data_IF_143111124663
#
_entry.id   IF_143111124663
#
_cell.length_a   1.000
_cell.length_b   1.000
_cell.length_c   1.000
_cell.angle_alpha   90.00
_cell.angle_beta   90.00
_cell.angle_gamma   90.00
#
_symmetry.space_group_name_H-M   'P 1'
#
loop_
_entity.id
_entity.type
_entity.pdbx_description
1 polymer ?
#
# COMPACT_ATOMS: atom_id res chain seq x y z
N UNK A 1 35.80 -7.69 26.19
CA UNK A 1 35.38 -7.21 27.58
C UNK A 1 34.44 -7.92 28.26
N UNK A 2 34.51 -8.53 29.23
CA UNK A 2 33.62 -9.99 30.06
C UNK A 2 32.92 -8.75 30.64
N UNK A 3 31.66 -8.95 30.06
CA UNK A 3 30.75 -7.99 30.78
C UNK A 3 29.77 -8.82 31.45
N UNK A 4 29.85 -8.62 32.64
CA UNK A 4 28.79 -9.36 33.34
C UNK A 4 27.57 -9.76 33.32
N UNK A 5 26.98 -10.50 33.09
CA UNK A 5 25.31 -10.61 32.76
C UNK A 5 24.74 -9.92 33.83
N UNK A 6 23.49 -9.32 33.37
CA UNK A 6 23.00 -8.57 34.14
C UNK A 6 21.92 -9.41 35.18
N UNK A 7 21.97 -9.03 36.70
CA UNK A 7 20.47 -9.83 37.28
C UNK A 7 18.89 -10.19 36.60
N UNK A 8 18.70 -11.27 36.97
CA UNK A 8 16.89 -11.09 36.62
C UNK A 8 16.11 -10.09 37.01
N UNK A 9 14.97 -10.22 36.55
CA UNK A 9 14.10 -9.24 36.95
C UNK A 9 13.44 -10.26 38.02
N UNK A 10 13.19 -9.39 39.34
CA UNK A 10 12.54 -10.37 40.17
C UNK A 10 11.53 -8.89 41.21
N UNK A 11 10.19 -9.12 40.91
CA UNK A 11 8.81 -8.42 41.27
C UNK A 11 9.04 -7.68 42.48
N UNK A 12 9.57 -8.62 43.14
CA UNK A 12 9.73 -7.89 45.03
C UNK A 12 8.12 -7.35 45.28
N UNK A 13 8.30 -6.43 46.68
CA UNK A 13 7.31 -5.95 46.79
C UNK A 13 6.68 -4.82 46.71
N UNK A 14 7.58 -4.10 45.42
CA UNK A 14 7.28 -3.02 44.75
C UNK A 14 7.31 -3.16 43.27
N UNK A 15 6.66 -4.25 42.42
CA UNK A 15 7.10 -4.60 40.48
C UNK A 15 7.28 -3.20 39.78
N UNK A 16 6.69 -2.27 40.09
CA UNK A 16 6.70 -0.97 39.74
C UNK A 16 7.65 -0.37 40.00
N UNK A 17 8.80 -0.11 40.99
CA UNK A 17 9.69 0.11 41.33
C UNK A 17 10.96 -1.01 41.00
N UNK A 18 10.86 -1.78 40.73
CA UNK A 18 11.56 -3.27 40.59
C UNK A 18 12.11 -2.62 39.15
N UNK A 19 10.96 -2.72 38.76
CA UNK A 19 10.63 -2.48 36.57
C UNK A 19 11.73 -1.19 36.21
N UNK A 20 11.56 0.10 36.85
CA UNK A 20 12.28 0.88 36.83
C UNK A 20 13.60 0.81 36.51
N UNK A 21 14.04 0.06 37.45
CA UNK A 21 15.51 -0.13 37.63
C UNK A 21 16.12 -1.22 36.82
N UNK A 22 15.71 -2.59 36.61
CA UNK A 22 16.28 -3.81 36.11
C UNK A 22 16.21 -3.01 34.48
N UNK A 23 14.79 -2.34 34.11
CA UNK A 23 14.90 -1.45 32.88
C UNK A 23 16.17 -0.55 32.53
N UNK A 24 16.53 0.05 33.13
CA UNK A 24 17.33 1.33 33.01
C UNK A 24 18.56 0.13 32.98
N UNK A 25 18.70 -0.58 34.29
CA UNK A 25 19.82 -2.17 34.21
C UNK A 25 20.74 -2.19 32.62
N UNK A 26 18.82 -2.82 31.95
CA UNK A 26 19.21 -3.61 30.83
C UNK A 26 19.49 -2.43 29.79
N UNK A 27 19.20 -1.41 29.60
CA UNK A 27 19.59 -0.36 28.67
C UNK A 27 21.08 -0.52 28.47
N UNK A 28 22.00 0.14 30.14
CA UNK A 28 22.86 0.34 30.24
C UNK A 28 23.51 -1.14 29.35
N UNK A 29 23.21 -2.55 30.13
CA UNK A 29 24.04 -3.90 29.62
C UNK A 29 23.96 -3.49 28.17
N UNK A 30 22.75 -3.04 26.86
CA UNK A 30 22.73 -3.32 25.87
C UNK A 30 23.26 -1.93 25.32
N UNK A 31 23.72 -1.17 25.93
CA UNK A 31 24.65 0.18 25.26
C UNK A 31 25.95 -0.88 25.77
N UNK A 32 26.53 -1.24 26.72
CA UNK A 32 27.88 -1.76 27.06
C UNK A 32 28.30 -3.00 26.39
N UNK A 33 27.28 -3.73 26.10
CA UNK A 33 27.35 -4.93 25.44
C UNK A 33 27.56 -5.23 23.82
N UNK A 34 27.28 -4.00 23.63
CA UNK A 34 27.72 -3.72 22.54
C UNK A 34 25.75 -4.07 21.35
N UNK A 35 25.03 -4.29 22.16
CA UNK A 35 23.72 -4.53 21.36
C UNK A 35 22.84 -3.38 20.74
N UNK A 36 22.88 -1.93 21.47
CA UNK A 36 22.50 -1.10 21.25
C UNK A 36 22.13 -0.74 18.89
N UNK A 37 23.41 -1.17 18.66
CA UNK A 37 23.41 -1.03 17.32
C UNK A 37 22.88 -2.15 16.37
N UNK A 38 22.94 -3.42 17.31
CA UNK A 38 22.23 -4.75 16.66
C UNK A 38 20.56 -4.35 16.35
N UNK A 39 20.44 -6.02 15.11
CA UNK A 39 19.26 -5.79 14.96
C UNK A 39 17.87 -5.89 16.13
N UNK A 40 17.33 -5.31 15.95
CA UNK A 40 15.48 -5.64 16.80
C UNK A 40 15.18 -6.78 17.37
N UNK A 41 15.66 -8.30 16.65
CA UNK A 41 15.55 -9.53 16.30
C UNK A 41 16.44 -9.77 17.58
N UNK A 42 18.13 -8.93 17.87
CA UNK A 42 19.02 -9.58 18.44
C UNK A 42 18.46 -8.71 19.71
N UNK A 43 18.36 -7.79 19.84
CA UNK A 43 18.14 -7.31 21.00
C UNK A 43 16.81 -8.16 21.74
N UNK A 44 15.95 -8.51 21.24
CA UNK A 44 14.05 -9.12 21.59
C UNK A 44 15.35 -10.25 22.24
N UNK A 45 16.22 -11.08 21.45
CA UNK A 45 16.48 -12.56 22.04
C UNK A 45 17.13 -12.22 22.99
N UNK A 46 18.31 -11.20 23.19
CA UNK A 46 19.15 -10.92 24.05
C UNK A 46 17.78 -10.61 25.33
N UNK A 47 17.60 -9.79 25.50
CA UNK A 47 16.00 -9.50 26.11
C UNK A 47 15.54 -10.76 27.11
N UNK A 48 15.41 -11.72 26.30
CA UNK A 48 14.18 -13.10 26.17
C UNK A 48 15.18 -14.11 27.65
N UNK A 49 16.75 -13.83 27.04
CA UNK A 49 17.48 -14.59 27.83
C UNK A 49 17.63 -14.05 29.34
N UNK A 50 18.17 -12.81 29.40
CA UNK A 50 18.33 -12.06 30.59
C UNK A 50 16.83 -11.70 31.63
N UNK A 51 16.07 -11.50 30.89
CA UNK A 51 14.77 -10.77 31.71
C UNK A 51 14.42 -12.55 32.92
N UNK A 52 14.50 -13.68 32.87
CA UNK A 52 14.38 -14.33 33.98
C UNK A 52 12.83 -14.76 33.45
N UNK A 53 12.17 -16.11 34.31
CA UNK A 53 11.13 -16.72 33.91
C UNK A 53 10.03 -16.28 34.56
N UNK A 54 10.36 -15.73 35.52
CA UNK A 54 9.32 -14.51 36.42
C UNK A 54 8.86 -13.50 35.17
N UNK A 55 9.05 -12.60 34.61
CA UNK A 55 8.78 -12.09 33.09
C UNK A 55 8.65 -12.48 32.16
N UNK A 56 9.14 -13.88 31.69
CA UNK A 56 8.89 -14.66 30.70
C UNK A 56 7.39 -15.28 30.93
N UNK A 57 6.91 -15.21 31.84
CA UNK A 57 5.43 -16.34 32.39
C UNK A 57 4.52 -14.84 32.39
N UNK A 58 4.67 -13.31 33.29
CA UNK A 58 4.08 -12.40 32.83
C UNK A 58 3.72 -12.15 31.25
N UNK A 59 4.53 -11.76 30.44
CA UNK A 59 4.69 -11.99 29.30
C UNK A 59 3.66 -12.71 28.43
N UNK A 60 3.95 -14.09 28.46
CA UNK A 60 3.44 -15.15 28.17
C UNK A 60 1.82 -15.17 28.75
N UNK A 61 1.31 -14.81 29.79
CA UNK A 61 -0.07 -14.52 29.99
C UNK A 61 -0.41 -13.20 29.53
N UNK A 62 0.07 -12.23 29.13
CA UNK A 62 -0.31 -10.84 28.38
C UNK A 62 -0.52 -11.73 27.19
N UNK A 63 -2.19 -11.74 26.51
CA UNK A 63 -2.62 -11.92 25.64
C UNK A 63 -2.60 -10.84 24.94
N UNK A 64 -1.17 -10.58 24.58
CA UNK A 64 -1.23 -9.07 23.78
C UNK A 64 -1.53 -9.16 22.38
N UNK A 65 -2.57 -9.61 22.14
CA UNK A 65 -2.90 -9.59 20.74
C UNK A 65 -2.79 -8.18 19.65
N UNK A 66 -2.19 -8.35 18.45
CA UNK A 66 -1.56 -7.08 17.85
C UNK A 66 -2.78 -6.53 17.28
N UNK A 67 -3.55 -5.30 17.49
CA UNK A 67 -4.51 -4.69 17.43
C UNK A 67 -4.73 -4.66 15.95
N UNK A 68 -5.83 -5.49 15.62
CA UNK A 68 -6.27 -5.51 14.01
C UNK A 68 -5.95 -4.44 13.44
N UNK A 69 -4.95 -4.59 12.41
CA UNK A 69 -4.95 -3.09 11.27
C UNK A 69 -6.63 -2.61 10.93
N UNK A 70 -7.21 -1.55 11.86
CA UNK A 70 -8.17 -0.57 11.39
C UNK A 70 -8.33 0.11 9.70
N UNK A 71 -8.80 -0.35 9.23
CA UNK A 71 -8.73 -0.23 7.61
C UNK A 71 -9.76 -0.03 7.52
N UNK A 72 -10.13 1.11 6.34
CA UNK A 72 -11.79 1.36 5.82
C UNK A 72 -12.01 0.09 4.99
N UNK A 73 -13.13 -0.13 5.28
CA UNK A 73 -13.55 -1.58 4.50
C UNK A 73 -13.75 -1.17 2.90
N UNK A 74 -14.11 -1.99 1.79
CA UNK A 74 -14.55 -1.88 0.08
C UNK A 74 -15.73 -0.92 0.52
N UNK A 75 -15.74 0.30 -0.60
CA UNK A 75 -17.35 1.01 -0.43
C UNK A 75 -17.20 1.67 0.86
N UNK A 76 -17.04 1.26 2.15
CA UNK A 76 -17.86 2.29 3.19
C UNK A 76 -16.93 3.78 3.46
N UNK A 77 -18.04 4.52 3.70
CA UNK A 77 -17.72 5.63 3.89
C UNK A 77 -16.85 5.92 4.87
N UNK A 78 -15.67 7.52 4.84
CA UNK A 78 -15.08 7.59 5.61
C UNK A 78 -15.04 7.48 7.19
N UNK A 79 -16.45 7.82 7.38
CA UNK A 79 -16.26 8.12 8.65
C UNK A 79 -17.06 6.58 9.82
N UNK A 80 -17.25 6.19 9.25
CA UNK A 80 -17.48 4.49 9.24
C UNK A 80 -15.68 4.10 10.00
N UNK A 81 -14.86 3.98 9.19
CA UNK A 81 -13.48 4.48 9.36
C UNK A 81 -12.79 4.66 10.65
N UNK A 82 -13.01 6.43 10.94
CA UNK A 82 -12.97 7.39 11.77
C UNK A 82 -13.48 6.98 13.44
N UNK A 83 -15.09 6.46 13.21
CA UNK A 83 -16.01 5.77 14.16
C UNK A 83 -15.33 4.88 14.49
N UNK A 84 -14.74 3.89 13.70
CA UNK A 84 -14.17 2.79 14.65
C UNK A 84 -12.65 2.87 15.20
N UNK A 85 -11.77 3.78 14.71
CA UNK A 85 -10.46 4.08 15.42
C UNK A 85 -10.67 5.06 16.56
N UNK A 86 -11.79 5.73 16.61
CA UNK A 86 -12.46 6.41 17.62
C UNK A 86 -12.51 5.43 18.81
N UNK A 87 -13.39 4.48 18.95
CA UNK A 87 -14.02 3.68 19.75
C UNK A 87 -12.50 2.96 20.23
N UNK A 88 -11.75 2.19 19.28
CA UNK A 88 -10.56 1.65 19.10
C UNK A 88 -9.53 2.60 20.49
N UNK A 89 -9.62 3.61 20.57
CA UNK A 89 -8.35 4.73 20.97
C UNK A 89 -8.98 4.59 22.33
N UNK A 90 -10.75 4.78 22.88
CA UNK A 90 -11.05 4.98 24.10
C UNK A 90 -10.40 3.90 25.33
N UNK A 91 -10.04 2.85 25.07
CA UNK A 91 -9.46 1.92 25.66
C UNK A 91 -7.79 1.88 25.92
N UNK A 92 -7.32 3.57 25.78
CA UNK A 92 -6.09 3.03 25.40
C UNK A 92 -5.72 4.47 26.47
N UNK A 93 -4.53 4.31 27.38
CA UNK A 93 -4.11 5.04 28.17
C UNK A 93 -2.79 5.92 27.41
N UNK A 94 -2.76 6.17 26.40
CA UNK A 94 -2.28 7.04 25.48
C UNK A 94 -1.98 8.57 26.16
N UNK A 95 -1.15 9.49 26.06
CA UNK A 95 -0.83 10.41 26.50
C UNK A 95 -1.49 11.58 25.35
N UNK A 96 -1.49 11.08 24.17
CA UNK A 96 -1.97 11.90 22.99
C UNK A 96 -2.67 11.13 22.03
N UNK A 97 -3.41 10.56 22.30
CA UNK A 97 -4.34 9.95 21.15
C UNK A 97 -4.50 10.45 20.34
N UNK A 98 -4.73 11.54 19.80
CA UNK A 98 -4.92 11.92 18.38
C UNK A 98 -3.88 11.74 17.26
N UNK A 99 -2.34 12.27 17.84
CA UNK A 99 -0.87 11.34 16.99
C UNK A 99 -1.11 10.64 16.34
N UNK A 100 -1.58 9.12 17.07
CA UNK A 100 -1.94 8.00 16.63
C UNK A 100 -2.85 7.93 15.62
N UNK A 101 -4.09 8.40 16.14
CA UNK A 101 -4.96 8.72 15.26
C UNK A 101 -5.35 8.82 13.82
N UNK A 102 -4.32 9.91 13.82
CA UNK A 102 -3.76 10.48 12.61
C UNK A 102 -3.18 9.54 11.58
N UNK A 103 -1.99 8.75 12.38
CA UNK A 103 -1.19 7.93 11.50
C UNK A 103 -1.80 7.09 11.29
N UNK A 104 -2.60 6.28 11.98
CA UNK A 104 -4.06 5.09 11.96
C UNK A 104 -4.98 6.03 10.89
N UNK A 105 -5.55 6.91 10.58
CA UNK A 105 -6.40 7.49 9.58
C UNK A 105 -5.63 7.34 8.23
N UNK A 106 -4.15 8.24 7.90
CA UNK A 106 -3.34 7.97 7.10
C UNK A 106 -3.26 6.52 6.41
N UNK A 107 -3.04 5.72 7.02
CA UNK A 107 -3.02 4.29 7.20
C UNK A 107 -4.12 3.65 6.59
N UNK A 108 -5.28 3.90 7.46
CA UNK A 108 -6.47 2.93 7.36
C UNK A 108 -6.98 3.29 5.75
N UNK A 109 -7.15 4.77 5.27
CA UNK A 109 -7.72 5.19 3.53
C UNK A 109 -7.36 4.15 3.11
N UNK A 110 -8.17 3.93 1.77
CA UNK A 110 -8.33 3.70 0.46
C UNK A 110 -8.51 4.61 -0.36
N UNK A 111 -7.93 5.67 -0.43
CA UNK A 111 -7.92 6.85 -0.93
C UNK A 111 -6.31 6.60 -1.34
N UNK A 112 -5.12 5.95 -2.34
CA UNK A 112 -3.90 5.86 -2.26
C UNK A 112 -3.41 7.55 -2.99
N UNK A 113 -3.79 8.13 -3.73
CA UNK A 113 -3.19 8.90 -3.84
C UNK A 113 -3.43 10.70 -2.81
N UNK A 114 -4.31 10.34 -2.11
CA UNK A 114 -4.67 11.15 -0.77
C UNK A 114 -3.77 10.68 0.44
N UNK A 115 -3.51 9.37 0.25
CA UNK A 115 -2.75 8.66 1.83
C UNK A 115 -1.17 9.52 1.70
N UNK A 116 -0.46 9.10 0.12
CA UNK A 116 0.31 9.46 -0.44
C UNK A 116 0.70 10.89 0.08
N UNK A 117 -0.24 11.84 -0.41
CA UNK A 117 0.08 13.32 0.26
C UNK A 117 -0.45 13.83 1.10
N UNK A 118 -1.03 13.07 2.33
CA UNK A 118 -0.99 13.40 3.94
C UNK A 118 0.27 12.48 4.38
N UNK A 119 0.96 11.53 3.54
CA UNK A 119 2.62 11.41 4.28
C UNK A 119 3.42 12.02 3.76
N UNK A 120 3.30 13.07 2.69
CA UNK A 120 4.17 13.94 2.49
C UNK A 120 4.12 15.06 2.95
N UNK A 121 2.81 15.78 3.49
CA UNK A 121 2.62 17.08 3.70
C UNK A 121 2.53 16.75 5.05
N UNK A 122 2.33 15.42 6.03
CA UNK A 122 2.57 15.44 7.97
C UNK A 122 3.70 15.39 7.91
N UNK A 123 5.42 15.24 6.83
CA UNK A 123 6.47 15.19 7.26
C UNK A 123 6.90 16.25 6.80
N UNK A 124 6.67 17.63 6.95
CA UNK A 124 6.91 19.04 6.33
C UNK A 124 6.40 19.66 7.49
N UNK A 125 4.50 19.36 7.93
CA UNK A 125 4.01 20.26 8.92
C UNK A 125 2.76 19.44 9.45
N UNK A 126 3.22 19.50 10.96
CA UNK A 126 1.77 18.40 11.59
C UNK A 126 0.39 18.87 11.81
N UNK A 127 -0.32 18.46 10.99
CA UNK A 127 -1.34 19.00 10.35
C UNK A 127 -2.24 17.77 11.56
N UNK A 128 -3.05 18.77 12.39
CA UNK A 128 -4.17 18.20 13.59
C UNK A 128 -4.97 17.26 13.09
N UNK A 129 -5.91 16.60 14.06
CA UNK A 129 -6.53 15.17 14.06
C UNK A 129 -8.07 15.64 12.62
N UNK A 130 -8.31 17.33 13.48
CA UNK A 130 -9.54 17.41 12.33
C UNK A 130 -8.86 17.88 11.19
N UNK A 131 -7.76 18.82 10.64
CA UNK A 131 -7.30 19.06 9.34
C UNK A 131 -7.99 17.59 8.47
N UNK A 132 -6.94 16.81 9.01
CA UNK A 132 -6.79 15.41 8.24
C UNK A 132 -8.26 14.87 8.38
N UNK A 133 -9.45 15.12 9.11
CA UNK A 133 -10.75 14.42 9.31
C UNK A 133 -10.96 15.31 8.07
N UNK A 134 -10.92 16.32 7.84
CA UNK A 134 -11.81 17.59 7.23
C UNK A 134 -11.79 17.27 6.19
N UNK A 135 -10.24 17.09 5.46
CA UNK A 135 -9.71 16.84 4.21
C UNK A 135 -9.81 15.34 3.87
N UNK A 136 -9.99 14.04 4.68
CA UNK A 136 -10.14 13.39 3.93
C UNK A 136 -12.03 13.11 3.52
N UNK A 137 -12.83 13.89 4.36
CA UNK A 137 -14.13 13.90 4.15
C UNK A 137 -14.58 14.76 2.61
N UNK A 138 -13.84 15.81 2.66
CA UNK A 138 -13.78 16.97 1.20
C UNK A 138 -13.03 15.89 0.75
N UNK A 139 -11.96 15.31 -0.06
CA UNK A 139 -11.76 14.65 -1.08
C UNK A 139 -12.73 13.23 -1.04
N UNK A 140 -13.37 12.90 -0.44
CA UNK A 140 -14.34 11.40 -0.38
C UNK A 140 -15.44 12.46 -0.77
N UNK A 141 -16.14 13.49 -0.66
CA UNK A 141 -17.16 14.09 -1.03
C UNK A 141 -16.87 14.72 -2.74
N UNK A 142 -15.87 14.89 -2.97
CA UNK A 142 -15.66 15.75 -4.41
C UNK A 142 -15.34 14.74 -5.51
N UNK A 143 -15.12 13.32 -4.81
CA UNK A 143 -14.83 12.02 -5.55
C UNK A 143 -16.21 11.44 -5.73
N UNK A 144 -17.34 11.48 -4.55
CA UNK A 144 -18.25 11.50 -5.62
C UNK A 144 -19.07 12.39 -6.22
N UNK A 145 -19.07 13.73 -5.85
CA UNK A 145 -19.56 14.50 -6.79
C UNK A 145 -19.03 14.46 -8.33
N UNK A 146 -17.56 14.22 -8.35
CA UNK A 146 -16.96 13.80 -9.86
C UNK A 146 -17.30 12.96 -10.55
N UNK A 147 -17.81 12.01 -9.77
CA UNK A 147 -18.14 10.63 -10.33
C UNK A 147 -19.76 10.77 -10.75
N UNK A 148 -20.64 11.56 -10.04
CA UNK A 148 -21.55 12.12 -10.10
C UNK A 148 -22.20 13.10 -11.87
N UNK A 149 -20.96 14.03 -11.40
CA UNK A 149 -21.22 15.13 -12.96
C UNK A 149 -20.68 13.90 -14.14
N UNK A 150 -19.24 13.62 -13.83
CA UNK A 150 -19.02 12.13 -14.89
C UNK A 150 -20.34 11.75 -15.64
N UNK A 151 -21.19 10.53 -14.60
CA UNK A 151 -22.04 9.88 -15.16
C UNK A 151 -23.54 10.33 -15.62
N UNK A 152 -23.58 11.60 -15.17
CA UNK A 152 -24.67 12.90 -15.93
C UNK A 152 -24.17 13.37 -17.53
N UNK A 153 -22.94 13.09 -17.55
CA UNK A 153 -22.45 13.36 -18.94
C UNK A 153 -22.36 12.62 -19.90
N UNK A 154 -22.43 10.81 -19.02
CA UNK A 154 -23.01 10.00 -20.21
C UNK A 154 -24.00 9.49 -20.77
N UNK A 155 -25.19 10.29 -19.80
CA UNK A 155 -27.06 9.69 -20.00
C UNK A 155 -27.09 10.75 -21.29
N UNK A 156 -26.44 12.04 -20.77
CA UNK A 156 -26.74 12.68 -22.65
C UNK A 156 -26.53 11.92 -23.69
N UNK A 157 -27.51 11.79 -24.40
CA UNK A 157 -27.31 10.95 -25.91
C UNK A 157 -26.00 11.63 -26.53
N UNK A 158 -25.53 10.49 -26.86
CA UNK A 158 -24.63 11.50 -27.89
C UNK A 158 -25.00 12.12 -29.26
N UNK A 159 -25.38 12.96 -29.40
CA UNK A 159 -25.87 13.49 -30.27
C UNK A 159 -24.54 13.30 -31.03
N UNK A 160 -25.50 12.62 -32.25
CA UNK A 160 -24.53 12.46 -33.69
C UNK A 160 -24.40 13.50 -34.19
N UNK A 161 -23.01 14.24 -33.59
CA UNK A 161 -22.73 15.71 -34.81
C UNK A 161 -22.71 15.11 -36.12
N UNK A 162 -23.95 15.02 -36.72
CA UNK A 162 -23.74 15.44 -38.24
C UNK A 162 -22.65 16.48 -38.45
N UNK A 163 -21.98 15.55 -39.07
CA UNK A 163 -20.75 16.33 -39.12
C UNK A 163 -21.06 17.35 -40.54
N UNK A 164 -21.69 18.42 -39.94
CA UNK A 164 -21.73 19.69 -40.59
C UNK A 164 -19.82 20.21 -40.87
N UNK A 165 -19.49 19.43 -42.24
CA UNK A 165 -18.30 19.87 -42.80
C UNK A 165 -18.54 21.25 -42.97
N UNK A 166 -17.99 22.26 -42.02
CA UNK A 166 -16.92 23.73 -41.84
C UNK A 166 -15.96 23.50 -42.72
N UNK A 167 -15.73 24.27 -43.76
CA UNK A 167 -15.01 24.22 -44.91
C UNK A 167 -13.45 24.61 -44.36
N UNK A 168 -12.63 24.07 -43.92
CA UNK A 168 -11.51 24.22 -43.50
C UNK A 168 -11.00 24.26 -44.69
N UNK A 169 -10.56 24.94 -45.39
CA UNK A 169 -9.81 25.51 -46.65
C UNK A 169 -8.48 24.81 -46.42
N UNK A 170 -7.71 23.57 -46.55
CA UNK A 170 -6.80 23.11 -46.78
C UNK A 170 -5.82 23.06 -47.97
N UNK A 171 -4.86 22.98 -48.36
CA UNK A 171 -4.51 23.74 -49.69
C UNK A 171 -4.30 22.54 -50.39
N UNK A 172 -4.80 22.95 -51.88
CA UNK A 172 -5.11 21.69 -52.84
C UNK A 172 -3.77 21.88 -53.27
N UNK A 173 -3.29 20.36 -52.88
CA UNK A 173 -2.31 19.60 -54.32
C UNK A 173 -3.22 18.43 -54.83
N UNK A 174 -3.35 18.88 -55.71
CA UNK A 174 -4.29 18.33 -57.73
C UNK A 174 -3.11 17.14 -57.62
N UNK A 175 -3.49 16.06 -57.45
CA UNK A 175 -2.44 15.03 -58.90
C UNK A 175 -3.50 14.16 -59.28
N UNK A 176 -3.54 14.15 -60.31
CA UNK A 176 -4.45 12.72 -60.80
C UNK A 176 -3.74 11.73 -61.07
N UNK A 177 -4.84 10.64 -60.50
CA UNK A 177 -4.56 9.26 -61.03
C UNK A 177 -5.10 7.98 -60.52
N UNK A 178 -6.32 7.51 -60.38
CA UNK A 178 -7.26 6.94 -59.39
C UNK A 178 -7.39 5.42 -59.59
N UNK A 179 -6.34 4.77 -60.42
CA UNK A 179 -6.28 3.32 -60.59
C UNK A 179 -4.84 2.88 -59.83
N UNK A 180 -4.06 2.98 -59.62
CA UNK A 180 -2.69 2.41 -59.03
C UNK A 180 -2.17 2.84 -58.01
N UNK A 181 -2.81 3.34 -56.82
CA UNK A 181 -2.27 3.88 -55.54
C UNK A 181 -1.84 2.51 -54.46
N UNK A 182 -0.63 2.16 -54.51
CA UNK A 182 0.01 1.16 -53.41
C UNK A 182 0.05 2.02 -52.07
N UNK A 183 -0.57 1.06 -51.36
CA UNK A 183 -0.68 2.20 -49.79
C UNK A 183 -0.29 1.03 -48.69
N UNK A 184 0.64 1.76 -47.87
CA UNK A 184 1.40 0.79 -47.27
C UNK A 184 0.32 0.41 -45.51
N UNK A 185 -0.31 -0.83 -45.86
CA UNK A 185 -1.92 -1.29 -45.18
C UNK A 185 -0.95 -1.55 -43.94
N UNK A 186 -1.74 -1.10 -42.54
CA UNK A 186 -1.26 -0.99 -41.22
C UNK A 186 -1.19 -2.33 -40.56
N UNK A 187 -2.10 -3.55 -41.39
CA UNK A 187 -2.75 -5.13 -41.35
C UNK A 187 -1.86 -5.96 -41.64
N UNK A 188 -0.97 -5.59 -42.58
CA UNK A 188 0.49 -6.21 -42.84
C UNK A 188 1.82 -5.69 -43.31
N UNK A 189 1.87 -4.72 -42.80
CA UNK A 189 2.97 -3.62 -43.22
C UNK A 189 3.56 -3.79 -44.13
N UNK A 190 2.72 -4.23 -45.65
CA UNK A 190 3.20 -3.92 -46.52
C UNK A 190 2.67 -2.90 -47.50
N UNK A 191 3.51 -2.92 -48.90
CA UNK A 191 2.85 -1.57 -49.86
C UNK A 191 1.82 -2.49 -50.70
N UNK A 192 0.46 -2.36 -50.91
CA UNK A 192 -0.37 -3.38 -52.23
C UNK A 192 -1.69 -2.14 -52.70
N UNK A 193 -2.15 -3.02 -53.61
CA UNK A 193 -3.35 -1.84 -54.05
C UNK A 193 -4.57 -1.89 -53.09
N UNK A 194 -5.39 -1.81 -52.99
CA UNK A 194 -6.98 -1.43 -51.84
C UNK A 194 -7.54 -2.85 -52.17
N UNK A 195 -8.12 -3.40 -51.01
CA UNK A 195 -8.61 -4.67 -51.14
C UNK A 195 -7.69 -6.27 -51.90
N UNK A 196 -6.36 -6.21 -52.08
CA UNK A 196 -5.53 -7.16 -52.40
C UNK A 196 -4.58 -7.24 -51.52
N UNK A 197 -4.94 -7.56 -49.77
CA UNK A 197 -4.02 -7.30 -48.84
C UNK A 197 -3.73 -8.90 -48.76
N UNK A 198 -2.39 -8.91 -48.52
CA UNK A 198 -2.14 -10.58 -48.37
C UNK A 198 -2.44 -11.18 -46.65
N UNK A 199 -2.40 -10.35 -45.89
CA UNK A 199 -3.15 -10.71 -44.31
C UNK A 199 -4.43 -10.73 -44.51
N UNK A 200 -5.33 -10.41 -45.41
CA UNK A 200 -6.52 -10.22 -45.27
C UNK A 200 -7.02 -12.19 -45.25
N UNK A 201 -8.23 -12.79 -44.20
CA UNK A 201 -8.38 -14.12 -44.32
C UNK A 201 -7.23 -15.05 -43.59
N UNK A 202 -6.03 -14.88 -43.96
CA UNK A 202 -4.79 -15.42 -42.94
C UNK A 202 -4.88 -15.16 -41.61
N UNK A 203 -4.19 -16.21 -40.76
CA UNK A 203 -4.32 -16.35 -39.34
C UNK A 203 -3.73 -15.65 -38.66
N UNK A 204 -3.17 -14.87 -37.45
CA UNK A 204 -2.09 -14.68 -37.42
C UNK A 204 -0.87 -15.29 -36.07
N UNK A 205 0.23 -15.72 -36.27
CA UNK A 205 0.95 -16.54 -35.65
C UNK A 205 1.19 -16.66 -33.99
N UNK A 206 1.11 -15.42 -33.39
CA UNK A 206 0.91 -14.98 -32.45
C UNK A 206 -0.35 -14.60 -31.26
N UNK A 207 -1.34 -14.32 -32.22
CA UNK A 207 -2.30 -13.99 -31.15
C UNK A 207 -3.97 -15.31 -32.61
N UNK A 208 -3.41 -16.20 -33.01
CA UNK A 208 -4.57 -16.66 -34.05
C UNK A 208 -6.11 -16.22 -34.46
N UNK A 209 -5.92 -14.96 -34.10
CA UNK A 209 -7.12 -14.05 -34.46
C UNK A 209 -6.66 -13.70 -36.46
N UNK A 210 -7.69 -13.71 -36.81
CA UNK A 210 -7.57 -13.51 -38.78
C UNK A 210 -7.03 -11.79 -38.83
N UNK A 211 -6.63 -11.82 -40.11
CA UNK A 211 -6.60 -10.62 -41.19
C UNK A 211 -5.32 -9.93 -40.54
N UNK A 212 -4.14 -9.67 -39.91
CA UNK A 212 -3.19 -9.22 -39.30
C UNK A 212 -2.01 -10.60 -39.40
N UNK A 213 -0.40 -9.67 -39.50
CA UNK A 213 0.45 -10.65 -39.08
C UNK A 213 1.17 -10.32 -37.68
N UNK A 214 2.16 -11.20 -37.52
CA UNK A 214 2.63 -11.11 -35.62
C UNK A 214 3.48 -9.60 -35.68
N UNK A 215 3.93 -9.06 -37.22
CA UNK A 215 4.27 -8.17 -37.70
C UNK A 215 3.74 -6.88 -36.42
N UNK A 216 2.16 -6.93 -37.09
CA UNK A 216 1.58 -5.67 -36.81
C UNK A 216 0.36 -6.13 -35.90
N UNK A 217 0.87 -7.29 -34.89
CA UNK A 217 -0.20 -7.68 -33.82
C UNK A 217 0.43 -7.02 -32.30
N UNK A 218 -0.95 -6.30 -31.87
CA UNK A 218 -1.22 -5.56 -31.08
C UNK A 218 -1.80 -5.78 -29.35
N UNK A 219 -1.42 -7.93 -29.75
CA UNK A 219 -1.70 -8.57 -28.69
C UNK A 219 -0.67 -8.84 -28.00
N UNK A 220 -0.22 -7.92 -27.29
CA UNK A 220 1.37 -8.43 -26.51
C UNK A 220 1.18 -9.30 -25.54
N UNK A 221 0.54 -10.20 -25.31
CA UNK A 221 -0.06 -11.03 -24.28
C UNK A 221 -0.69 -12.16 -24.59
N UNK A 222 0.91 -13.66 -25.05
CA UNK A 222 0.84 -15.20 -25.24
C UNK A 222 2.43 -15.49 -25.34
N UNK A 223 2.77 -15.12 -24.46
CA UNK A 223 4.73 -15.82 -24.34
C UNK A 223 4.28 -17.09 -23.56
N UNK A 224 3.69 -17.91 -24.55
CA UNK A 224 3.68 -19.55 -24.19
C UNK A 224 5.24 -20.22 -24.21
N UNK A 225 5.74 -19.98 -22.98
CA UNK A 225 6.98 -20.65 -22.33
C UNK A 225 6.30 -21.30 -21.51
N UNK A 226 7.30 -22.90 -21.69
CA UNK A 226 6.89 -23.67 -20.62
C UNK A 226 7.19 -23.54 -18.95
N UNK A 227 6.60 -23.09 -18.04
CA UNK A 227 6.68 -22.92 -16.61
C UNK A 227 7.39 -24.21 -15.31
N UNK A 228 8.55 -24.16 -15.56
CA UNK A 228 8.61 -25.22 -14.52
C UNK A 228 7.99 -25.10 -12.97
N UNK A 229 7.58 -25.34 -12.77
CA UNK A 229 6.72 -25.28 -11.10
C UNK A 229 8.06 -25.86 -10.32
N UNK A 230 8.68 -24.81 -9.70
CA UNK A 230 8.80 -25.15 -8.36
C UNK A 230 8.29 -25.04 -6.87
N UNK A 231 8.40 -25.54 -6.36
CA UNK A 231 7.24 -26.09 -4.89
C UNK A 231 8.36 -25.81 -4.43
N UNK A 232 8.38 -24.42 -3.43
CA UNK A 232 8.44 -23.96 -1.99
C UNK A 232 7.24 -23.03 -1.79
N UNK A 233 6.69 -23.09 -0.46
CA UNK A 233 6.63 -23.58 0.62
C UNK A 233 6.57 -22.20 1.46
N UNK A 234 5.54 -22.06 1.64
CA UNK A 234 4.69 -20.72 2.79
C UNK A 234 6.15 -20.99 3.88
N UNK A 235 6.53 -19.71 4.29
CA UNK A 235 6.86 -19.29 5.00
C UNK A 235 6.16 -17.82 5.50
N UNK A 236 4.98 -17.72 6.02
CA UNK A 236 4.44 -16.25 6.46
C UNK A 236 4.55 -16.43 8.25
N UNK A 237 5.91 -16.27 8.14
CA UNK A 237 5.84 -16.04 10.16
C UNK A 237 6.84 -14.91 10.61
N UNK A 238 7.07 -14.02 10.14
CA UNK A 238 8.54 -13.19 10.66
C UNK A 238 8.56 -11.88 11.03
N UNK A 239 7.05 -10.84 10.40
CA UNK A 239 7.02 -9.95 10.79
C UNK A 239 6.86 -9.33 12.10
N UNK A 240 6.44 -9.95 12.80
CA UNK A 240 5.30 -9.62 14.21
C UNK A 240 6.01 -9.37 15.66
N UNK A 241 7.60 -9.49 15.26
CA UNK A 241 8.08 -9.19 16.81
C UNK A 241 8.96 -7.88 17.04
N UNK A 242 9.28 -7.51 15.58
CA UNK A 242 10.46 -6.77 15.10
C UNK A 242 10.16 -4.68 15.90
N UNK A 243 8.97 -4.99 16.55
CA UNK A 243 8.57 -3.69 17.81
C UNK A 243 8.37 -3.95 19.13
N UNK A 244 8.69 -5.27 19.01
CA UNK A 244 8.30 -5.56 21.00
C UNK A 244 9.35 -5.03 21.98
N UNK A 245 10.11 -5.07 21.75
CA UNK A 245 11.18 -4.31 22.40
C UNK A 245 10.97 -2.50 23.00
N UNK A 246 10.47 -2.15 21.93
CA UNK A 246 10.28 -0.86 21.46
C UNK A 246 8.73 -0.37 22.74
N UNK A 247 8.11 -1.53 22.26
CA UNK A 247 6.39 -0.95 23.13
C UNK A 247 7.07 -1.79 24.34
N UNK A 248 7.43 -2.73 24.39
CA UNK A 248 8.02 -2.93 26.71
C UNK A 248 8.56 -2.10 26.87
N UNK A 249 9.50 -1.11 25.92
CA UNK A 249 10.73 -0.09 26.89
C UNK A 249 9.33 1.25 26.64
N UNK A 250 8.83 1.21 26.06
CA UNK A 250 7.80 2.59 25.51
C UNK A 250 6.50 2.11 26.35
N UNK A 251 6.32 1.30 26.59
CA UNK A 251 4.77 1.02 26.93
C UNK A 251 4.62 1.28 29.01
N UNK A 252 3.94 2.73 29.32
CA UNK A 252 4.45 2.21 30.89
C UNK A 252 2.80 1.50 30.82
N UNK A 253 2.62 0.51 30.49
CA UNK A 253 1.80 -0.95 31.10
C UNK A 253 2.63 -1.56 31.68
N UNK A 254 1.95 -1.39 33.11
CA UNK A 254 2.96 -1.99 34.62
C UNK A 254 2.04 -3.61 34.34
N UNK A 255 3.33 -4.56 34.28
CA UNK A 255 2.68 -5.98 34.40
C UNK A 255 1.44 -6.18 36.34
N UNK A 256 0.98 -6.34 35.71
CA UNK A 256 -0.02 -7.05 36.81
C UNK A 256 -0.17 -7.65 37.79
#
# INVERSE_FOLDING_TARGET
MNIQTIRQFESGRNPAEAWKFWKQDFADFIEAAGYATQSEKTKTAVFRHVCGDELKTQYRSLDIKPKADIKQKPHAKFQELYTRLKLAAEGCNYDKPGRMLRDKIVQGINDKPLQERLLRETLRMTKTLQEIVSECRSSELSKDQSKAMNDRQREVHPVKKERRFAEKETPKFRSLNAKNQIYVFKKCNLSHSYGKCPACGTTCKNCVLKNHWKITCRNKKKQLFPIKKNTEGRIVSSIKEENLLLFIMSSNKQPK
#
